data_IF_796980240917
#
_entry.id   IF_796980240917
#
_cell.length_a   1.000
_cell.length_b   1.000
_cell.length_c   1.000
_cell.angle_alpha   90.00
_cell.angle_beta   90.00
_cell.angle_gamma   90.00
#
_symmetry.space_group_name_H-M   'P 1'
#
loop_
_entity.id
_entity.type
_entity.pdbx_description
1 polymer ?
#
# COMPACT_ATOMS: atom_id res chain seq x y z
N UNK A 1 1.67 -23.65 -10.65
CA UNK A 1 2.20 -22.23 -10.78
C UNK A 1 1.21 -21.38 -11.36
N UNK A 2 0.60 -20.02 -10.70
CA UNK A 2 -0.69 -19.41 -10.93
C UNK A 2 -0.04 -18.57 -11.73
N UNK A 3 -0.65 -18.10 -13.04
CA UNK A 3 -0.34 -16.73 -13.83
C UNK A 3 -0.26 -15.98 -12.84
N UNK A 4 -0.94 -15.47 -11.87
CA UNK A 4 -0.90 -14.44 -10.69
C UNK A 4 0.48 -14.25 -10.43
N UNK A 5 1.24 -15.23 -10.04
CA UNK A 5 2.46 -15.59 -9.31
C UNK A 5 3.82 -14.97 -10.20
N UNK A 6 3.25 -15.19 -11.11
CA UNK A 6 4.70 -15.34 -12.38
C UNK A 6 4.81 -13.62 -12.95
N UNK A 7 3.61 -13.00 -12.81
CA UNK A 7 3.68 -11.35 -13.07
C UNK A 7 3.98 -11.11 -12.21
N UNK A 8 3.42 -11.03 -10.33
CA UNK A 8 4.48 -10.88 -9.17
C UNK A 8 6.17 -10.63 -9.42
N UNK A 9 6.75 -12.00 -10.05
CA UNK A 9 8.31 -11.81 -9.86
C UNK A 9 8.65 -10.73 -11.04
N UNK A 10 7.80 -10.35 -12.08
CA UNK A 10 8.31 -9.16 -13.48
C UNK A 10 8.31 -7.83 -12.97
N UNK A 11 7.30 -7.51 -12.25
CA UNK A 11 7.28 -6.26 -11.38
C UNK A 11 8.33 -5.97 -10.43
N UNK A 12 8.40 -7.35 -9.85
CA UNK A 12 9.58 -7.43 -8.96
C UNK A 12 10.79 -7.63 -9.35
N UNK A 13 11.36 -7.72 -11.01
CA UNK A 13 12.82 -7.19 -11.12
C UNK A 13 12.96 -6.56 -11.48
N UNK A 14 11.89 -5.22 -12.12
CA UNK A 14 12.15 -3.86 -12.23
C UNK A 14 12.47 -3.08 -11.21
N UNK A 15 12.03 -3.40 -10.15
CA UNK A 15 11.97 -2.52 -8.78
C UNK A 15 13.28 -2.95 -7.81
N UNK A 16 14.08 -3.61 -8.33
CA UNK A 16 15.37 -4.20 -7.36
C UNK A 16 16.56 -3.73 -8.56
N UNK A 17 17.26 -2.77 -8.19
CA UNK A 17 18.39 -2.43 -8.98
C UNK A 17 19.64 -3.34 -8.79
N UNK A 18 19.41 -4.64 -9.26
CA UNK A 18 20.93 -5.09 -10.03
C UNK A 18 20.50 -6.77 -10.01
N UNK A 19 20.35 -6.89 -11.09
CA UNK A 19 20.19 -8.14 -11.93
C UNK A 19 20.26 -8.18 -13.42
N UNK A 20 21.26 -7.67 -14.12
CA UNK A 20 20.65 -8.73 -15.68
C UNK A 20 20.29 -9.90 -15.56
N UNK A 21 19.11 -10.20 -15.56
CA UNK A 21 18.87 -11.87 -15.61
C UNK A 21 18.20 -11.54 -17.44
N UNK A 22 19.22 -12.35 -18.04
CA UNK A 22 19.31 -12.92 -19.66
C UNK A 22 18.58 -13.89 -19.84
N UNK A 23 17.28 -13.98 -18.80
CA UNK A 23 16.74 -15.69 -18.87
C UNK A 23 14.93 -15.23 -18.64
N UNK A 24 14.34 -14.64 -18.93
CA UNK A 24 12.73 -14.77 -19.52
C UNK A 24 12.50 -15.13 -20.91
N UNK A 25 12.48 -16.49 -20.98
CA UNK A 25 11.62 -16.77 -22.18
C UNK A 25 10.05 -17.23 -21.21
N UNK A 26 9.27 -16.29 -21.93
CA UNK A 26 8.04 -16.46 -21.76
C UNK A 26 7.27 -17.27 -22.95
N UNK A 27 6.51 -18.14 -21.90
CA UNK A 27 5.59 -19.09 -23.02
C UNK A 27 5.33 -19.11 -24.37
N UNK A 28 4.87 -17.94 -24.29
CA UNK A 28 4.53 -17.32 -25.33
C UNK A 28 5.46 -15.60 -25.56
N UNK A 29 6.36 -15.04 -26.02
CA UNK A 29 6.96 -13.78 -26.25
C UNK A 29 6.75 -12.49 -24.76
N UNK A 30 7.53 -12.06 -24.17
CA UNK A 30 6.90 -10.59 -23.86
C UNK A 30 6.34 -9.83 -24.45
N UNK A 31 5.20 -8.96 -24.23
CA UNK A 31 5.20 -7.47 -25.06
C UNK A 31 4.36 -6.79 -23.83
N UNK A 32 4.39 -5.55 -23.89
CA UNK A 32 4.00 -4.54 -23.27
C UNK A 32 2.12 -4.52 -23.34
N UNK A 33 1.93 -5.08 -24.48
CA UNK A 33 0.43 -5.31 -24.74
C UNK A 33 -0.24 -6.10 -23.46
N UNK A 34 0.57 -7.39 -23.58
CA UNK A 34 0.27 -8.56 -22.72
C UNK A 34 0.31 -8.01 -21.08
N UNK A 35 0.80 -7.32 -20.68
CA UNK A 35 1.68 -6.81 -19.68
C UNK A 35 0.33 -5.75 -19.32
N UNK A 36 -0.47 -5.40 -20.27
CA UNK A 36 -1.23 -3.90 -20.47
C UNK A 36 -2.86 -4.83 -20.06
N UNK A 37 -3.11 -5.48 -20.52
CA UNK A 37 -4.48 -6.95 -20.86
C UNK A 37 -4.34 -7.27 -19.44
N UNK A 38 -3.40 -7.12 -19.02
CA UNK A 38 -3.38 -8.69 -17.59
C UNK A 38 -3.73 -7.45 -16.27
N UNK A 39 -2.81 -6.08 -16.37
CA UNK A 39 -2.98 -4.98 -15.22
C UNK A 39 -4.48 -4.67 -15.24
N UNK A 40 -5.56 -4.73 -16.89
CA UNK A 40 -6.63 -4.50 -16.83
C UNK A 40 -7.54 -5.46 -17.07
N UNK A 41 -7.20 -6.31 -16.71
CA UNK A 41 -8.14 -7.97 -16.39
C UNK A 41 -9.56 -7.52 -15.68
N UNK A 42 -9.32 -7.02 -14.63
CA UNK A 42 -9.95 -7.16 -13.24
C UNK A 42 -10.28 -5.70 -13.13
N UNK A 43 -10.12 -4.58 -13.48
CA UNK A 43 -10.56 -2.85 -13.73
C UNK A 43 -11.98 -2.61 -12.58
N UNK A 44 -12.39 -3.29 -13.05
CA UNK A 44 -14.18 -3.05 -12.77
C UNK A 44 -14.33 -3.81 -11.28
N UNK A 45 -13.44 -4.44 -10.34
CA UNK A 45 -13.37 -4.63 -9.63
C UNK A 45 -12.74 -3.87 -8.62
N UNK A 46 -12.47 -2.50 -9.06
CA UNK A 46 -11.42 -1.70 -8.30
C UNK A 46 -12.52 -0.91 -7.43
N UNK A 47 -12.34 -0.76 -6.15
CA UNK A 47 -13.12 0.10 -5.43
C UNK A 47 -12.89 1.51 -5.71
N UNK A 48 -14.66 2.15 -5.79
CA UNK A 48 -14.75 3.37 -6.34
C UNK A 48 -14.88 3.57 -7.48
N UNK A 49 -14.85 2.32 -8.24
CA UNK A 49 -14.82 2.57 -10.16
C UNK A 49 -15.91 3.01 -10.16
N UNK A 50 -17.30 3.17 -10.21
CA UNK A 50 -18.92 4.17 -10.30
C UNK A 50 -18.32 5.32 -10.25
N UNK A 51 -17.41 6.11 -10.12
CA UNK A 51 -16.86 7.36 -9.56
C UNK A 51 -16.89 7.77 -11.20
N UNK A 52 -16.07 7.06 -11.75
CA UNK A 52 -15.52 7.46 -13.56
C UNK A 52 -17.36 7.22 -14.53
N UNK A 53 -17.97 7.06 -14.13
CA UNK A 53 -19.48 6.96 -14.77
C UNK A 53 -20.00 8.25 -15.01
N UNK A 54 -20.46 8.67 -16.65
CA UNK A 54 -21.02 10.05 -16.54
C UNK A 54 -22.64 10.00 -16.10
N UNK A 55 -22.68 11.20 -15.88
CA UNK A 55 -24.27 11.17 -15.04
C UNK A 55 -25.57 10.80 -15.67
N UNK A 56 -25.05 10.76 -16.97
CA UNK A 56 -26.19 10.22 -17.94
C UNK A 56 -26.52 8.71 -18.21
N UNK A 57 -24.95 7.68 -18.16
CA UNK A 57 -25.25 6.48 -18.30
C UNK A 57 -25.34 5.63 -16.86
N UNK A 58 -26.03 4.64 -17.59
CA UNK A 58 -26.12 3.03 -16.95
C UNK A 58 -24.35 2.46 -15.95
N UNK A 59 -24.74 1.74 -15.12
CA UNK A 59 -23.39 1.29 -14.76
C UNK A 59 -23.13 -0.51 -16.08
N UNK A 60 -23.75 -0.48 -16.98
CA UNK A 60 -23.88 -1.77 -17.48
C UNK A 60 -23.07 -0.93 -18.92
N UNK A 61 -23.54 -0.05 -19.46
CA UNK A 61 -22.56 0.72 -20.39
C UNK A 61 -21.67 0.89 -20.10
N UNK A 62 -21.15 1.62 -18.91
CA UNK A 62 -19.70 1.73 -18.20
C UNK A 62 -19.35 0.46 -18.33
N UNK A 63 -19.78 -0.55 -17.80
CA UNK A 63 -18.67 -2.00 -17.57
C UNK A 63 -18.59 -2.23 -18.92
N UNK A 64 -19.16 -1.60 -20.55
CA UNK A 64 -18.62 -2.20 -21.51
C UNK A 64 -17.82 -1.62 -22.25
N UNK A 65 -17.00 -0.44 -21.29
CA UNK A 65 -16.03 0.02 -21.90
C UNK A 65 -14.47 -0.25 -21.95
N UNK A 66 -13.89 -0.33 -22.88
CA UNK A 66 -12.94 -0.42 -23.27
C UNK A 66 -11.63 -0.22 -21.91
N UNK A 67 -11.00 -1.29 -21.78
CA UNK A 67 -9.67 -0.75 -20.55
C UNK A 67 -9.09 1.01 -20.60
N UNK A 68 -8.72 1.10 -22.23
CA UNK A 68 -8.41 2.19 -22.83
C UNK A 68 -9.42 3.62 -22.23
N UNK A 69 -10.69 3.47 -22.54
CA UNK A 69 -11.81 4.30 -21.99
C UNK A 69 -11.65 4.83 -21.29
N UNK A 70 -11.65 3.46 -20.07
CA UNK A 70 -11.63 3.92 -18.54
C UNK A 70 -10.46 4.62 -18.11
N UNK A 71 -9.08 4.42 -18.32
CA UNK A 71 -8.16 5.00 -18.30
C UNK A 71 -8.07 6.30 -18.24
N UNK A 72 -9.03 6.61 -19.55
CA UNK A 72 -9.13 8.28 -20.18
C UNK A 72 -9.64 8.83 -18.92
N UNK A 73 -10.93 7.80 -18.65
CA UNK A 73 -12.00 8.62 -17.73
C UNK A 73 -11.38 9.03 -16.42
N UNK A 74 -10.62 7.88 -15.70
CA UNK A 74 -9.84 8.26 -14.71
C UNK A 74 -8.96 9.11 -14.57
N UNK A 75 -7.78 9.36 -15.79
CA UNK A 75 -7.03 10.63 -15.67
C UNK A 75 -7.86 11.68 -16.00
N UNK A 76 -8.75 11.93 -16.60
CA UNK A 76 -9.60 12.91 -16.52
C UNK A 76 -10.78 13.50 -15.39
N UNK A 77 -10.97 12.43 -14.83
CA UNK A 77 -11.83 12.42 -12.87
C UNK A 77 -10.61 13.38 -12.25
N UNK A 78 -9.20 12.87 -12.23
CA UNK A 78 -8.16 13.11 -10.91
C UNK A 78 -7.86 14.44 -11.78
N UNK A 79 -7.50 14.73 -13.06
CA UNK A 79 -7.46 16.02 -13.34
C UNK A 79 -8.34 17.38 -13.19
N UNK A 80 -10.06 16.76 -13.19
CA UNK A 80 -10.96 17.97 -12.43
C UNK A 80 -10.74 18.16 -11.85
N UNK A 81 -10.54 16.99 -10.57
CA UNK A 81 -10.59 17.32 -8.68
C UNK A 81 -8.91 18.06 -8.70
N UNK A 82 -7.91 18.15 -9.58
CA UNK A 82 -6.73 19.10 -9.62
C UNK A 82 -6.96 20.45 -10.12
N UNK A 83 -8.28 20.79 -10.57
CA UNK A 83 -8.93 22.07 -11.27
C UNK A 83 -7.88 22.34 -12.73
N UNK A 84 -7.43 21.27 -12.67
CA UNK A 84 -6.69 21.40 -14.44
C UNK A 84 -7.55 21.23 -15.97
N UNK A 85 -7.22 22.67 -16.78
CA UNK A 85 -8.64 22.68 -17.50
C UNK A 85 -8.14 21.75 -18.96
N UNK A 86 -7.27 20.87 -18.84
CA UNK A 86 -6.57 20.63 -20.11
C UNK A 86 -7.24 18.48 -19.57
N UNK A 87 -7.97 18.17 -20.82
CA UNK A 87 -8.41 16.91 -20.74
C UNK A 87 -7.47 16.08 -21.34
N UNK A 88 -7.44 14.62 -21.52
CA UNK A 88 -6.81 13.67 -21.96
C UNK A 88 -8.11 13.24 -23.06
N UNK A 89 -8.12 13.12 -24.23
CA UNK A 89 -8.94 13.06 -25.13
C UNK A 89 -8.09 12.15 -26.14
N UNK A 90 -7.20 11.71 -26.70
CA UNK A 90 -5.93 11.41 -27.96
C UNK A 90 -5.03 10.97 -26.79
N UNK A 91 -4.40 9.64 -26.71
CA UNK A 91 -3.47 8.99 -25.88
C UNK A 91 -2.30 9.26 -26.50
N UNK A 92 -2.07 9.47 -27.88
CA UNK A 92 -0.72 9.65 -28.26
C UNK A 92 -1.12 11.16 -28.93
N UNK A 93 -1.46 12.13 -28.53
CA UNK A 93 -1.33 13.25 -28.74
C UNK A 93 -1.28 14.24 -27.49
N UNK A 94 -2.05 14.08 -26.69
CA UNK A 94 -2.71 14.73 -25.28
C UNK A 94 -1.34 14.65 -24.32
N UNK A 95 -0.31 13.30 -24.51
CA UNK A 95 0.16 13.08 -22.91
C UNK A 95 1.84 13.40 -23.65
N UNK A 96 1.84 13.67 -25.37
CA UNK A 96 3.12 14.04 -25.33
C UNK A 96 4.25 14.88 -24.57
N UNK A 97 3.43 16.24 -24.47
CA UNK A 97 4.32 17.57 -23.75
C UNK A 97 4.35 16.94 -21.67
N UNK A 98 4.07 15.74 -21.50
CA UNK A 98 3.93 15.47 -19.86
C UNK A 98 3.22 16.24 -19.08
N UNK A 99 2.74 17.46 -19.44
CA UNK A 99 1.93 18.14 -18.67
C UNK A 99 0.80 17.43 -18.21
N UNK A 100 -0.11 16.35 -18.63
CA UNK A 100 -1.53 15.46 -18.21
C UNK A 100 -0.64 14.57 -17.39
N UNK A 101 0.35 13.95 -17.49
CA UNK A 101 1.31 13.00 -16.82
C UNK A 101 1.47 13.88 -15.31
N UNK A 102 2.23 15.39 -15.42
CA UNK A 102 2.50 15.97 -14.37
C UNK A 102 1.51 16.53 -13.08
N UNK A 103 0.49 16.24 -14.02
CA UNK A 103 -0.74 17.22 -12.48
C UNK A 103 -1.45 15.64 -12.36
N UNK A 104 -1.62 14.65 -13.47
CA UNK A 104 -2.24 13.29 -12.85
C UNK A 104 -1.18 12.96 -11.41
N UNK A 105 -0.10 12.62 -11.76
CA UNK A 105 0.88 11.65 -11.13
C UNK A 105 1.25 12.85 -9.36
N UNK A 106 1.00 14.28 -9.65
CA UNK A 106 0.57 14.85 -8.66
C UNK A 106 -0.38 15.01 -7.61
N UNK A 107 -1.42 14.33 -8.43
CA UNK A 107 -2.96 14.13 -7.95
C UNK A 107 -2.81 12.71 -6.67
N UNK A 108 -2.54 11.43 -7.95
CA UNK A 108 -2.63 10.19 -7.39
C UNK A 108 -1.68 9.84 -6.55
N UNK A 109 -0.03 10.22 -6.33
CA UNK A 109 0.62 9.91 -5.71
C UNK A 109 0.76 9.93 -3.88
N UNK A 110 1.10 9.08 -3.34
CA UNK A 110 0.88 9.23 -2.00
C UNK A 110 2.09 10.38 -1.87
N UNK A 111 1.45 11.19 -0.46
CA UNK A 111 2.43 12.53 -0.27
C UNK A 111 3.42 12.08 0.67
N UNK A 112 3.82 11.24 0.52
CA UNK A 112 5.26 10.68 1.09
C UNK A 112 6.22 10.07 0.65
N UNK A 113 5.76 10.81 -1.36
CA UNK A 113 7.00 10.17 -2.50
C UNK A 113 7.28 11.48 -2.80
N UNK A 114 7.18 12.39 -2.27
CA UNK A 114 8.16 13.83 -2.35
C UNK A 114 8.20 14.09 -4.25
N UNK A 115 7.33 13.50 -4.89
CA UNK A 115 6.93 13.91 -5.92
C UNK A 115 6.69 15.47 -6.39
N UNK A 116 7.68 16.10 -6.90
CA UNK A 116 7.54 17.39 -7.92
C UNK A 116 6.79 17.86 -8.93
N UNK A 117 5.46 18.41 -8.83
CA UNK A 117 4.79 18.86 -10.49
C UNK A 117 5.83 19.69 -10.61
N UNK A 118 6.14 21.16 -9.75
CA UNK A 118 6.45 21.71 -10.40
C UNK A 118 8.41 21.64 -11.12
N UNK A 119 8.90 20.73 -10.64
CA UNK A 119 10.36 20.26 -11.07
C UNK A 119 9.82 19.61 -12.61
N UNK A 120 8.88 19.08 -12.71
CA UNK A 120 8.45 18.86 -14.30
C UNK A 120 7.83 20.24 -15.47
N UNK A 121 6.99 20.43 -14.93
CA UNK A 121 6.32 21.94 -15.74
C UNK A 121 6.96 22.83 -15.66
N UNK A 122 8.67 23.46 -15.08
CA UNK A 122 9.66 24.46 -14.70
C UNK A 122 10.42 23.68 -16.18
N UNK A 123 10.18 22.98 -16.73
CA UNK A 123 11.36 22.78 -17.81
C UNK A 123 10.30 23.23 -19.64
N UNK A 124 11.56 23.88 -19.94
CA UNK A 124 10.89 24.57 -21.40
C UNK A 124 10.62 23.74 -22.80
N UNK A 125 11.34 22.51 -23.03
CA UNK A 125 11.06 22.00 -24.08
C UNK A 125 9.93 20.44 -23.70
N UNK A 126 9.42 20.00 -24.27
CA UNK A 126 8.55 18.56 -24.10
C UNK A 126 9.11 17.54 -23.60
N UNK A 127 10.41 17.21 -24.21
CA UNK A 127 12.03 16.32 -24.39
C UNK A 127 12.33 16.83 -22.55
N UNK A 128 12.45 17.62 -22.32
CA UNK A 128 13.36 18.12 -21.03
C UNK A 128 12.18 18.02 -19.92
N UNK A 129 10.54 17.89 -20.11
CA UNK A 129 9.80 17.58 -19.14
C UNK A 129 9.24 16.41 -19.31
N UNK A 130 9.76 15.50 -20.16
CA UNK A 130 9.68 13.95 -20.04
C UNK A 130 11.02 13.52 -19.45
N UNK A 131 11.91 13.96 -19.41
CA UNK A 131 12.99 13.48 -19.06
C UNK A 131 12.79 13.74 -17.25
N UNK A 132 12.52 14.92 -17.05
CA UNK A 132 12.30 15.60 -15.42
C UNK A 132 11.23 14.30 -15.00
N UNK A 133 9.75 14.14 -15.99
CA UNK A 133 8.72 13.23 -15.07
C UNK A 133 9.79 11.96 -15.19
N UNK A 134 10.20 11.65 -15.73
CA UNK A 134 10.83 10.35 -15.98
C UNK A 134 11.86 9.72 -14.51
N UNK A 135 12.65 10.95 -13.91
CA UNK A 135 13.48 10.72 -13.03
C UNK A 135 12.93 11.37 -11.91
N UNK A 136 11.60 11.92 -12.11
CA UNK A 136 10.51 12.16 -10.72
C UNK A 136 9.84 10.81 -9.87
N UNK A 137 9.31 10.17 -11.53
CA UNK A 137 9.22 8.72 -11.06
C UNK A 137 9.63 7.77 -10.58
N UNK A 138 11.11 7.69 -9.94
CA UNK A 138 12.25 7.09 -9.34
C UNK A 138 11.82 7.32 -7.67
N UNK A 139 11.15 8.45 -7.61
CA UNK A 139 10.82 8.58 -6.15
C UNK A 139 9.59 7.90 -5.88
N UNK A 140 8.44 7.00 -6.89
CA UNK A 140 7.86 6.81 -6.58
C UNK A 140 7.53 5.26 -6.41
N UNK A 141 9.08 4.90 -6.61
CA UNK A 141 9.11 3.54 -7.08
C UNK A 141 8.64 2.84 -8.01
N UNK A 142 8.66 3.88 -9.51
CA UNK A 142 8.43 2.79 -10.26
C UNK A 142 9.30 2.61 -11.82
N UNK A 143 10.48 2.82 -11.32
CA UNK A 143 11.69 2.90 -12.75
C UNK A 143 11.26 2.72 -13.24
N UNK A 144 11.59 2.33 -14.26
CA UNK A 144 11.48 1.95 -16.03
C UNK A 144 10.28 1.87 -16.40
N UNK A 145 9.60 2.63 -15.90
CA UNK A 145 7.56 2.42 -16.25
C UNK A 145 7.52 2.95 -17.84
N UNK A 146 7.94 4.02 -17.93
CA UNK A 146 8.03 4.54 -19.63
C UNK A 146 9.25 5.59 -19.40
N UNK A 147 9.60 5.53 -21.23
CA UNK A 147 10.70 6.37 -21.48
C UNK A 147 10.04 7.40 -21.93
N UNK A 148 11.07 9.01 -22.02
CA UNK A 148 11.03 10.16 -22.28
C UNK A 148 10.62 9.81 -23.80
N UNK A 149 11.13 9.14 -24.45
CA UNK A 149 11.49 9.43 -26.20
C UNK A 149 10.13 9.01 -26.29
N UNK A 150 9.53 7.77 -25.75
CA UNK A 150 7.73 7.18 -26.21
C UNK A 150 6.88 8.40 -25.45
N UNK A 151 7.33 8.73 -24.51
CA UNK A 151 6.31 10.22 -24.57
C UNK A 151 6.04 11.24 -25.35
N UNK A 152 7.26 11.51 -25.44
CA UNK A 152 7.18 12.44 -26.82
C UNK A 152 6.91 12.28 -28.33
N UNK A 153 7.17 10.86 -28.63
CA UNK A 153 6.78 10.47 -29.67
C UNK A 153 5.34 9.64 -30.21
N UNK A 154 4.86 10.03 -28.90
CA UNK A 154 3.25 9.55 -28.45
C UNK A 154 3.22 7.93 -28.84
N UNK A 155 4.09 7.05 -28.55
CA UNK A 155 3.73 5.60 -28.35
C UNK A 155 2.49 5.52 -27.57
N UNK A 156 1.74 5.01 -28.50
CA UNK A 156 -0.12 4.63 -27.89
C UNK A 156 0.23 3.62 -26.76
N UNK A 157 1.01 2.25 -26.96
CA UNK A 157 1.03 1.22 -26.25
C UNK A 157 2.05 1.32 -24.90
N UNK A 158 2.98 2.03 -25.38
CA UNK A 158 3.78 2.48 -23.98
C UNK A 158 2.93 3.74 -22.83
N UNK A 159 1.83 4.42 -23.53
CA UNK A 159 1.55 5.64 -22.67
C UNK A 159 0.19 4.59 -22.17
N UNK A 160 -0.72 3.68 -22.89
CA UNK A 160 -1.43 3.25 -21.85
C UNK A 160 -1.15 2.10 -20.98
N UNK A 161 0.21 1.31 -21.32
CA UNK A 161 0.63 0.28 -20.24
C UNK A 161 1.31 1.40 -19.25
N UNK A 162 1.65 2.20 -19.58
CA UNK A 162 2.14 3.43 -18.35
C UNK A 162 0.84 3.92 -17.48
N UNK A 163 -0.08 4.48 -18.24
CA UNK A 163 -1.38 4.56 -17.53
C UNK A 163 -2.03 3.51 -16.11
N UNK A 164 -2.25 2.36 -17.17
CA UNK A 164 -2.69 1.54 -16.82
C UNK A 164 -1.24 1.25 -15.56
N UNK A 165 -0.51 1.07 -15.59
CA UNK A 165 0.66 1.11 -14.19
C UNK A 165 0.18 1.64 -13.30
N UNK A 166 -0.03 3.03 -13.46
CA UNK A 166 -0.21 4.14 -12.19
C UNK A 166 -1.75 3.87 -12.13
N UNK A 167 -2.64 3.50 -12.41
CA UNK A 167 -4.54 3.02 -12.58
C UNK A 167 -4.17 2.17 -11.56
N UNK A 168 -3.25 1.07 -11.17
CA UNK A 168 -3.32 -0.16 -10.77
C UNK A 168 -2.12 0.08 -9.32
N UNK A 169 -1.29 0.85 -9.51
CA UNK A 169 -0.58 1.34 -8.05
C UNK A 169 -1.36 2.37 -7.31
N UNK A 170 -2.39 3.11 -8.17
CA UNK A 170 -2.93 4.51 -7.42
C UNK A 170 -4.19 4.68 -7.98
N UNK A 171 -4.97 3.59 -7.99
CA UNK A 171 -6.67 4.31 -8.69
C UNK A 171 -7.29 5.55 -7.72
N UNK A 172 -7.35 5.92 -6.69
CA UNK A 172 -7.38 7.17 -5.94
C UNK A 172 -9.13 7.26 -5.91
N UNK A 173 -9.62 6.30 -6.24
CA UNK A 173 -11.32 6.46 -6.60
C UNK A 173 -12.20 6.69 -4.87
N UNK A 174 -12.20 5.98 -3.83
CA UNK A 174 -12.92 5.50 -3.00
C UNK A 174 -12.86 7.01 -1.92
N UNK A 175 -13.68 6.89 -1.46
CA UNK A 175 -14.06 8.58 -0.01
C UNK A 175 -13.46 7.48 1.22
N UNK A 176 -13.40 6.28 1.26
CA UNK A 176 -12.92 6.27 3.10
C UNK A 176 -11.51 6.73 3.05
N UNK A 177 -11.28 7.76 4.04
CA UNK A 177 -9.65 8.61 3.83
C UNK A 177 -8.81 7.29 4.58
N UNK A 178 -9.71 6.25 4.46
CA UNK A 178 -8.13 5.23 5.21
C UNK A 178 -8.62 3.74 4.41
N UNK A 179 -8.52 3.73 3.24
CA UNK A 179 -8.65 2.84 2.64
C UNK A 179 -6.85 3.52 1.71
N UNK A 180 -5.65 3.05 1.85
CA UNK A 180 -4.64 3.20 1.86
C UNK A 180 -4.44 1.33 0.89
N UNK A 181 -4.27 1.90 -0.58
CA UNK A 181 -3.76 0.76 -1.15
C UNK A 181 -2.98 0.74 -0.84
N UNK A 182 -2.32 -0.07 0.26
CA UNK A 182 -0.74 0.22 0.52
C UNK A 182 -0.23 -0.86 -0.57
N UNK A 183 1.41 -0.34 -1.16
CA UNK A 183 1.88 -1.11 -2.42
C UNK A 183 2.22 -2.15 -1.89
N UNK A 184 1.81 -3.24 -2.66
CA UNK A 184 1.93 -4.98 -2.74
C UNK A 184 3.43 -4.92 -2.18
N UNK A 185 3.47 -4.71 -0.89
CA UNK A 185 5.31 -5.19 -0.61
C UNK A 185 4.72 -6.36 -0.26
N UNK A 186 6.17 -7.35 -0.61
CA UNK A 186 5.96 -8.91 -0.29
C UNK A 186 6.00 -8.95 1.23
N UNK A 187 4.41 -9.25 1.22
CA UNK A 187 3.57 -9.84 2.81
C UNK A 187 4.62 -10.64 3.74
N UNK A 188 5.19 -11.61 2.84
CA UNK A 188 6.22 -12.35 3.63
C UNK A 188 7.53 -11.66 4.02
N UNK A 189 7.94 -10.83 3.19
CA UNK A 189 9.34 -10.10 3.33
C UNK A 189 9.05 -8.62 4.21
N UNK A 190 8.20 -8.05 4.20
CA UNK A 190 7.61 -6.76 5.47
C UNK A 190 7.11 -7.37 6.41
N UNK A 191 6.14 -8.84 6.83
CA UNK A 191 6.04 -9.40 8.02
C UNK A 191 7.27 -10.17 8.34
N UNK A 192 8.35 -10.62 7.81
CA UNK A 192 10.02 -10.80 8.53
C UNK A 192 10.32 -9.68 9.41
N UNK A 193 10.53 -8.30 8.05
CA UNK A 193 10.59 -7.27 8.90
C UNK A 193 9.94 -6.52 9.75
N UNK A 194 9.02 -6.36 9.80
CA UNK A 194 7.98 -5.87 10.98
C UNK A 194 8.20 -7.06 12.03
N UNK A 195 8.27 -8.12 12.29
CA UNK A 195 8.58 -9.04 12.79
C UNK A 195 9.23 -9.33 13.79
N UNK A 196 11.15 -8.84 12.98
CA UNK A 196 11.90 -8.35 13.83
C UNK A 196 12.37 -7.06 14.11
N UNK A 197 11.92 -5.88 13.74
CA UNK A 197 11.18 -4.79 14.47
C UNK A 197 11.03 -5.03 15.82
N UNK A 198 9.47 -5.09 15.55
CA UNK A 198 8.48 -5.39 16.71
C UNK A 198 9.32 -6.29 18.00
N UNK A 199 9.68 -7.33 17.16
CA UNK A 199 10.16 -8.62 18.44
C UNK A 199 11.45 -7.69 19.04
N UNK A 200 12.51 -7.18 18.47
CA UNK A 200 13.47 -6.29 19.21
C UNK A 200 12.99 -5.19 20.03
N UNK A 201 12.20 -4.85 19.55
CA UNK A 201 10.97 -3.33 20.53
C UNK A 201 10.73 -4.00 22.00
N UNK A 202 9.57 -5.32 21.73
CA UNK A 202 9.49 -6.55 22.97
C UNK A 202 10.31 -6.53 23.98
N UNK A 203 11.19 -7.23 23.16
CA UNK A 203 12.56 -7.65 24.15
C UNK A 203 13.31 -6.62 24.66
N UNK A 204 13.33 -5.68 24.58
CA UNK A 204 13.69 -4.51 25.09
C UNK A 204 12.75 -4.31 26.31
N UNK A 205 11.95 -4.38 26.49
CA UNK A 205 11.31 -4.75 28.16
C UNK A 205 11.57 -5.78 28.94
N UNK A 206 12.70 -6.74 28.10
CA UNK A 206 12.93 -7.84 29.53
C UNK A 206 11.87 -8.70 29.55
N UNK A 207 10.70 -9.02 28.62
CA UNK A 207 9.78 -10.15 28.69
C UNK A 207 9.94 -11.47 28.76
N UNK A 208 9.72 -12.37 29.19
CA UNK A 208 9.44 -13.85 29.05
C UNK A 208 8.25 -14.84 29.05
N UNK A 209 8.46 -15.27 28.07
CA UNK A 209 9.53 -15.97 27.18
C UNK A 209 10.49 -14.36 26.12
N UNK A 210 11.10 -15.20 25.49
CA UNK A 210 11.55 -14.34 24.66
C UNK A 210 11.10 -13.91 23.25
N UNK A 211 10.36 -12.74 22.61
CA UNK A 211 9.80 -13.28 21.44
C UNK A 211 10.70 -13.29 19.90
N UNK A 212 10.40 -14.10 19.17
CA UNK A 212 11.27 -15.03 18.28
C UNK A 212 9.83 -14.22 16.76
N UNK A 213 8.51 -14.49 17.02
CA UNK A 213 7.75 -14.30 15.91
C UNK A 213 6.25 -13.74 16.95
N UNK A 214 6.26 -12.25 16.55
CA UNK A 214 5.21 -11.67 17.13
C UNK A 214 3.56 -12.24 16.80
N UNK A 215 3.85 -12.87 15.73
CA UNK A 215 2.15 -13.90 14.88
C UNK A 215 1.67 -15.14 16.04
N UNK A 216 2.73 -15.51 16.64
CA UNK A 216 2.81 -16.89 17.21
C UNK A 216 2.93 -16.73 18.81
N UNK A 217 3.72 -15.93 19.41
CA UNK A 217 4.60 -16.10 20.38
C UNK A 217 3.66 -14.56 21.44
N UNK A 218 2.71 -13.77 20.73
CA UNK A 218 1.89 -12.89 21.33
C UNK A 218 0.70 -13.76 21.53
N UNK A 219 0.09 -14.69 20.80
CA UNK A 219 -1.20 -15.29 20.68
C UNK A 219 -1.77 -15.70 22.21
N UNK A 220 -0.90 -15.89 23.45
CA UNK A 220 -1.31 -16.52 24.41
C UNK A 220 -1.57 -15.14 25.07
N UNK A 221 -1.41 -13.85 24.94
CA UNK A 221 -1.33 -12.50 25.44
C UNK A 221 -0.50 -12.32 26.69
N UNK A 222 0.37 -13.23 26.91
CA UNK A 222 1.44 -13.04 28.41
C UNK A 222 2.22 -12.09 27.94
N UNK A 223 3.02 -11.79 27.07
CA UNK A 223 3.95 -11.14 26.41
C UNK A 223 3.46 -9.51 26.90
N UNK A 224 2.34 -9.29 25.52
CA UNK A 224 1.93 -8.17 25.83
C UNK A 224 0.95 -7.63 27.39
N UNK A 225 0.90 -8.57 27.89
CA UNK A 225 0.24 -8.10 29.77
C UNK A 225 2.04 -7.64 30.13
N UNK A 226 2.89 -8.29 30.19
CA UNK A 226 4.25 -8.35 30.83
C UNK A 226 4.57 -6.24 29.81
N UNK A 227 4.55 -6.53 28.90
CA UNK A 227 5.16 -5.10 28.65
C UNK A 227 3.55 -3.52 29.33
N UNK A 228 2.77 -4.45 28.91
CA UNK A 228 1.76 -3.21 29.67
C UNK A 228 1.96 -2.92 31.10
N UNK A 229 2.48 -3.77 32.33
CA UNK A 229 2.65 -3.68 33.41
C UNK A 229 4.19 -2.82 33.36
N UNK A 230 4.80 -3.33 32.52
CA UNK A 230 6.25 -2.34 32.09
C UNK A 230 6.11 -0.65 31.82
N UNK A 231 4.74 -0.56 31.30
CA UNK A 231 4.69 0.77 30.77
C UNK A 231 3.79 1.32 31.77
N UNK A 232 2.80 0.62 32.89
CA UNK A 232 2.74 1.56 34.22
C UNK A 232 2.65 0.33 34.88
N UNK A 233 3.22 0.40 35.55
CA UNK A 233 3.71 -0.48 36.81
C UNK A 233 2.26 -0.76 38.49
N UNK A 234 2.37 -2.04 38.40
CA UNK A 234 0.86 -2.80 39.20
C UNK A 234 -0.45 -2.29 38.19
N UNK A 235 -0.45 -2.91 37.50
CA UNK A 235 -1.88 -2.24 36.09
C UNK A 235 -2.35 -3.77 35.68
N UNK A 236 -1.42 -4.78 35.53
CA UNK A 236 -2.42 -5.92 35.32
C UNK A 236 -2.49 -6.78 36.81
N UNK A 237 -3.58 -6.88 36.96
CA UNK A 237 -3.54 -8.02 38.06
C UNK A 237 -3.60 -9.56 37.44
N UNK A 238 -2.48 -10.13 38.46
CA UNK A 238 -1.81 -11.28 37.94
C UNK A 238 -2.66 -12.55 38.34
N UNK A 239 -3.59 -12.22 39.28
CA UNK A 239 -4.65 -13.42 39.47
C UNK A 239 -5.51 -13.60 38.54
N UNK A 240 -6.18 -12.96 37.69
CA UNK A 240 -6.94 -12.68 37.01
C UNK A 240 -6.45 -13.55 35.49
N UNK A 241 -4.83 -13.88 35.28
CA UNK A 241 -4.54 -13.88 33.93
C UNK A 241 -4.02 -15.56 34.03
N UNK A 242 -4.49 -16.24 33.25
CA UNK A 242 -4.00 -17.76 33.13
C UNK A 242 -2.42 -17.71 32.72
N UNK A 243 -2.01 -18.39 34.03
CA UNK A 243 0.00 -17.82 33.73
C UNK A 243 0.23 -19.41 32.93
N UNK A 244 -0.32 -20.28 33.10
CA UNK A 244 0.24 -21.67 32.04
C UNK A 244 -1.41 -22.26 31.04
N UNK A 245 -1.64 -20.90 29.89
CA UNK A 245 -2.42 -21.14 28.83
C UNK A 245 -1.86 -22.36 27.77
N UNK A 246 -2.98 -23.51 27.94
CA UNK A 246 -2.74 -24.35 27.02
C UNK A 246 -3.68 -24.64 26.13
N UNK A 247 -4.78 -23.57 25.87
CA UNK A 247 -6.49 -23.94 24.78
C UNK A 247 -6.33 -22.46 24.22
N UNK A 248 -7.26 -22.43 23.35
CA UNK A 248 -7.17 -21.46 22.44
C UNK A 248 -8.48 -20.71 23.59
N UNK A 249 -9.15 -20.93 24.22
CA UNK A 249 -9.30 -20.11 25.52
C UNK A 249 -8.92 -19.25 26.41
N UNK A 250 -7.70 -19.98 26.91
CA UNK A 250 -6.68 -19.27 27.71
C UNK A 250 -6.43 -18.29 27.06
N UNK A 251 -6.19 -18.31 25.72
CA UNK A 251 -6.00 -17.62 24.73
C UNK A 251 -6.60 -16.01 24.92
N UNK A 252 -7.92 -16.27 24.75
CA UNK A 252 -8.67 -15.47 24.75
C UNK A 252 -8.53 -14.28 25.23
N UNK A 253 -8.93 -15.83 26.82
CA UNK A 253 -9.50 -15.10 27.58
C UNK A 253 -7.87 -13.71 28.09
N UNK A 254 -6.49 -14.31 28.07
CA UNK A 254 -5.71 -13.07 28.19
C UNK A 254 -5.07 -12.10 27.39
N UNK A 255 -5.70 -12.51 26.04
CA UNK A 255 -5.68 -11.39 25.16
C UNK A 255 -6.78 -10.15 25.40
N UNK A 256 -7.99 -10.99 25.84
CA UNK A 256 -9.14 -9.60 26.38
C UNK A 256 -8.72 -8.74 27.23
N UNK A 257 -8.14 -9.80 28.34
CA UNK A 257 -8.06 -8.92 29.69
C UNK A 257 -6.50 -7.70 29.01
N UNK A 258 -5.66 -8.34 28.15
CA UNK A 258 -4.67 -7.38 27.37
C UNK A 258 -5.42 -6.06 26.86
N UNK A 259 -6.27 -6.13 25.89
CA UNK A 259 -6.76 -4.90 25.07
C UNK A 259 -7.75 -4.28 25.88
N UNK A 260 -8.41 -4.79 26.71
CA UNK A 260 -9.44 -4.26 28.00
C UNK A 260 -8.68 -3.29 28.97
N UNK A 261 -7.43 -4.01 29.74
CA UNK A 261 -6.42 -2.82 30.13
C UNK A 261 -5.96 -2.00 29.21
N UNK A 262 -5.35 -1.94 28.01
CA UNK A 262 -4.79 -0.97 26.84
C UNK A 262 -5.93 -0.08 27.15
N UNK A 263 -7.12 -0.29 27.13
CA UNK A 263 -8.03 0.63 26.36
C UNK A 263 -8.26 1.32 27.61
N UNK A 264 -8.98 1.01 29.18
CA UNK A 264 -9.41 1.19 30.02
C UNK A 264 -8.72 1.88 30.94
N UNK A 265 -7.62 1.32 31.16
CA UNK A 265 -6.39 1.79 32.23
C UNK A 265 -5.79 3.08 31.38
N UNK A 266 -5.03 2.96 30.33
CA UNK A 266 -3.95 3.50 30.07
C UNK A 266 -4.69 4.62 28.68
N UNK A 267 -5.82 4.03 28.38
CA UNK A 267 -6.46 5.33 27.28
C UNK A 267 -6.17 5.11 25.95
N UNK A 268 -5.59 3.98 25.46
CA UNK A 268 -5.34 3.93 24.04
C UNK A 268 -6.03 3.39 23.01
N UNK A 269 -6.41 3.99 22.33
CA UNK A 269 -7.34 3.78 21.52
C UNK A 269 -7.68 2.95 20.13
N UNK A 270 -7.52 1.29 20.57
CA UNK A 270 -7.69 0.33 20.09
C UNK A 270 -9.08 -0.32 19.32
N UNK A 271 -10.02 1.21 19.09
CA UNK A 271 -10.85 0.53 18.00
C UNK A 271 -11.47 -0.71 18.58
N UNK A 272 -12.55 -1.00 17.68
CA UNK A 272 -13.47 -2.55 17.79
C UNK A 272 -12.24 -4.09 17.62
N UNK A 273 -10.83 -3.96 18.40
CA UNK A 273 -10.28 -5.30 18.43
C UNK A 273 -10.87 -5.90 19.48
N UNK A 274 -10.71 -7.04 19.23
CA UNK A 274 -11.62 -8.11 20.22
C UNK A 274 -9.76 -8.80 20.49
N UNK A 275 -9.76 -9.20 21.53
CA UNK A 275 -8.83 -10.60 22.58
C UNK A 275 -9.23 -11.87 21.33
N UNK A 276 -9.74 -12.12 20.49
CA UNK A 276 -9.66 -13.41 19.53
C UNK A 276 -8.72 -13.29 18.71
N UNK A 277 -9.17 -11.61 17.97
CA UNK A 277 -7.72 -11.56 16.95
C UNK A 277 -6.46 -11.90 17.25
N UNK A 278 -6.20 -10.98 18.44
CA UNK A 278 -4.41 -11.40 18.68
C UNK A 278 -4.72 -13.48 18.94
N UNK A 279 -5.56 -13.96 19.58
CA UNK A 279 -4.96 -15.02 19.97
C UNK A 279 -5.10 -16.17 18.56
N UNK A 280 -5.36 -15.50 17.95
CA UNK A 280 -5.60 -16.07 16.51
C UNK A 280 -4.68 -15.61 15.74
N UNK A 281 -3.55 -14.98 15.89
CA UNK A 281 -2.55 -14.65 15.39
C UNK A 281 -2.49 -13.59 13.83
N UNK A 282 -4.08 -13.04 14.08
CA UNK A 282 -4.27 -11.99 12.76
C UNK A 282 -3.11 -10.79 12.72
N UNK A 283 -2.63 -10.82 11.62
CA UNK A 283 -1.41 -10.46 11.62
C UNK A 283 -1.66 -8.60 11.84
N UNK A 284 -2.54 -8.34 10.84
CA UNK A 284 -2.78 -6.69 10.68
C UNK A 284 -3.24 -6.59 11.98
N UNK A 285 -3.70 -7.02 12.58
CA UNK A 285 -4.29 -6.57 13.85
C UNK A 285 -3.61 -6.53 15.28
N UNK A 286 -2.59 -7.55 15.04
CA UNK A 286 -1.11 -7.63 16.07
C UNK A 286 -0.35 -6.47 15.78
N UNK A 287 -0.16 -5.65 14.90
CA UNK A 287 0.64 -5.28 14.31
C UNK A 287 0.09 -3.58 14.52
N UNK A 288 -1.11 -3.31 14.85
CA UNK A 288 -1.52 -2.51 14.88
C UNK A 288 -1.67 -2.24 16.62
N UNK A 289 -2.09 -3.31 17.12
CA UNK A 289 -1.75 -3.04 18.81
C UNK A 289 -0.29 -2.62 19.24
N UNK A 290 0.49 -3.23 18.48
CA UNK A 290 2.14 -2.95 18.81
C UNK A 290 2.63 -1.32 18.48
N UNK A 291 1.83 -0.89 17.44
CA UNK A 291 2.05 0.25 16.90
C UNK A 291 1.41 1.40 18.00
N UNK A 292 0.57 0.96 18.56
CA UNK A 292 -0.38 1.70 19.33
C UNK A 292 0.18 2.00 20.93
N UNK A 293 0.31 0.69 21.24
CA UNK A 293 1.51 0.82 22.30
C UNK A 293 2.77 1.17 22.22
N UNK A 294 3.96 1.15 21.00
CA UNK A 294 4.57 1.69 20.68
C UNK A 294 3.97 3.42 20.81
N UNK A 295 3.56 4.05 20.48
CA UNK A 295 3.04 5.46 20.28
C UNK A 295 2.91 6.10 21.84
N UNK A 296 1.81 5.52 22.57
CA UNK A 296 2.29 5.38 24.10
C UNK A 296 3.22 5.51 24.55
N UNK A 297 4.12 4.96 24.45
CA UNK A 297 5.50 4.59 25.18
C UNK A 297 5.88 5.73 24.49
N UNK A 298 6.34 6.40 23.33
CA UNK A 298 7.10 7.40 23.08
C UNK A 298 6.45 8.35 23.30
N UNK A 299 5.31 8.72 23.86
CA UNK A 299 4.41 9.78 23.81
C UNK A 299 4.54 10.62 25.55
N UNK A 300 4.51 9.01 26.34
CA UNK A 300 5.02 9.26 27.81
C UNK A 300 6.63 9.64 28.21
N UNK A 301 7.66 9.21 27.29
CA UNK A 301 9.12 9.82 27.16
C UNK A 301 9.31 10.76 27.08
N UNK A 302 8.41 11.50 26.28
CA UNK A 302 8.13 12.83 25.88
C UNK A 302 8.23 13.63 26.95
N UNK A 303 7.15 13.19 28.16
CA UNK A 303 6.56 14.02 28.89
C UNK A 303 7.45 14.39 30.35
N UNK A 304 8.84 13.41 30.31
CA UNK A 304 9.66 13.54 31.17
C UNK A 304 11.19 14.26 30.48
#
# INVERSE_FOLDING_TARGET
>A
MNPLTYLASKVFCCLNGNGRTNDTVYPNGYSIENEYRYLMSDYITVPGITKLQKPDETFEQFSQLTPSAVLVRWVNYHLENAMVDRRLTVVQQDLTDSIIYAHLIGEIAPPTTYYSVVAVLGERTDERRAMALVKELEKLRIPDAIKAKSIVEGDMMENLHFLALLFHCFPVLSLAPNVFFEPVIDEESWLKEQNVKWSKWLNSFAVTPRVHDIFVDLGDGLVILQVLNKLRPNSVDWDDIVRNPSTELHYIINCMQAIEFAKNKLGIPLGHINGHNIARGNKKLTLFVLSELKTYCDKKLMVR
#
